data_IF_498770886371
#
_entry.id   IF_498770886371
#
_cell.length_a   1.000
_cell.length_b   1.000
_cell.length_c   1.000
_cell.angle_alpha   90.00
_cell.angle_beta   90.00
_cell.angle_gamma   90.00
#
_symmetry.space_group_name_H-M   'P 1'
#
loop_
_entity.id
_entity.type
_entity.pdbx_description
1 polymer ?
#
# COMPACT_ATOMS: atom_id res chain seq x y z
N UNK A 1 3.52 -22.06 13.56
CA UNK A 1 2.93 -22.19 12.36
C UNK A 1 4.58 -23.08 11.83
N UNK A 2 4.61 -24.19 11.63
CA UNK A 2 5.97 -25.02 11.02
C UNK A 2 5.62 -25.06 9.74
N UNK A 3 6.92 -24.86 8.82
CA UNK A 3 7.04 -25.24 7.79
C UNK A 3 7.85 -26.87 7.41
N UNK A 4 6.61 -27.58 6.88
CA UNK A 4 6.81 -28.79 7.01
C UNK A 4 7.57 -29.74 5.35
N UNK A 5 7.79 -28.45 4.77
CA UNK A 5 8.39 -28.79 3.08
C UNK A 5 9.85 -29.52 3.26
N UNK A 6 9.74 -30.90 2.72
CA UNK A 6 10.99 -31.66 2.42
C UNK A 6 12.30 -30.90 1.26
N UNK A 7 13.48 -31.30 1.88
CA UNK A 7 14.34 -30.28 0.86
C UNK A 7 14.50 -31.17 -0.51
N UNK A 8 14.88 -30.58 -1.59
CA UNK A 8 14.97 -30.84 -2.85
C UNK A 8 15.92 -31.38 -3.13
N UNK A 9 15.17 -32.68 -3.53
CA UNK A 9 16.36 -34.29 -3.99
C UNK A 9 17.60 -33.98 -5.28
N UNK A 10 18.05 -33.05 -5.24
CA UNK A 10 18.69 -32.85 -6.35
C UNK A 10 20.64 -32.23 -5.81
N UNK A 11 20.14 -32.42 -4.46
CA UNK A 11 21.45 -31.88 -3.98
C UNK A 11 22.60 -32.97 -3.81
N UNK A 12 23.69 -32.70 -4.71
CA UNK A 12 24.83 -33.82 -4.71
C UNK A 12 26.06 -33.58 -3.40
N UNK A 13 26.46 -34.20 -2.63
CA UNK A 13 27.20 -33.42 -1.16
C UNK A 13 28.27 -33.51 -1.91
N UNK A 14 28.75 -32.14 -2.30
CA UNK A 14 30.68 -32.57 -2.01
C UNK A 14 31.36 -32.44 -0.76
N UNK A 15 31.81 -33.58 -0.63
CA UNK A 15 33.22 -34.16 0.57
C UNK A 15 34.20 -32.71 0.52
N UNK A 16 34.11 -31.95 1.28
CA UNK A 16 35.07 -31.27 1.62
C UNK A 16 35.04 -30.87 2.85
N UNK A 17 36.00 -31.19 3.85
CA UNK A 17 36.64 -30.72 5.12
C UNK A 17 36.90 -29.51 5.21
N UNK A 18 36.23 -28.28 5.59
CA UNK A 18 37.34 -27.60 6.30
C UNK A 18 36.77 -26.31 6.57
N UNK A 19 36.67 -26.06 8.03
CA UNK A 19 36.36 -24.68 8.33
C UNK A 19 35.20 -23.60 8.43
N UNK A 20 34.76 -23.29 9.59
CA UNK A 20 33.74 -22.67 10.10
C UNK A 20 34.34 -20.95 9.59
N UNK A 21 34.03 -19.96 8.46
CA UNK A 21 33.78 -18.56 8.41
C UNK A 21 32.10 -18.20 7.79
N UNK A 22 31.35 -17.44 8.94
CA UNK A 22 30.30 -17.02 8.44
C UNK A 22 30.72 -15.66 7.72
N UNK A 23 30.94 -15.80 6.36
CA UNK A 23 30.47 -14.85 5.55
C UNK A 23 29.64 -14.26 5.28
N UNK A 24 28.86 -13.47 5.67
CA UNK A 24 27.88 -12.87 4.81
C UNK A 24 28.02 -12.43 3.53
N UNK A 25 27.77 -13.29 2.15
CA UNK A 25 27.64 -13.40 1.15
C UNK A 25 27.01 -11.96 1.20
N UNK A 26 27.09 -10.61 1.05
CA UNK A 26 26.80 -9.61 0.29
C UNK A 26 26.31 -9.68 -0.76
N UNK A 27 25.17 -10.57 -1.16
CA UNK A 27 24.29 -10.40 -2.41
C UNK A 27 24.22 -9.18 -2.82
N UNK A 28 24.72 -7.94 -3.62
CA UNK A 28 23.86 -7.50 -4.04
C UNK A 28 22.66 -7.29 -5.18
N UNK A 29 21.77 -7.08 -4.80
CA UNK A 29 20.73 -7.55 -6.23
C UNK A 29 21.48 -6.76 -7.32
N UNK A 30 21.16 -7.25 -7.93
CA UNK A 30 22.02 -6.57 -9.25
C UNK A 30 20.33 -6.14 -9.87
N UNK A 31 19.77 -4.73 -9.28
CA UNK A 31 19.07 -4.10 -9.46
C UNK A 31 19.13 -3.43 -10.87
N UNK A 32 18.49 -3.15 -11.69
CA UNK A 32 18.67 -1.93 -12.84
C UNK A 32 18.51 -0.98 -12.20
N UNK A 33 19.23 0.31 -12.42
CA UNK A 33 19.51 1.72 -12.16
C UNK A 33 17.87 2.48 -12.61
N UNK A 34 17.15 1.79 -13.27
CA UNK A 34 15.72 2.68 -13.68
C UNK A 34 15.11 2.74 -12.66
N UNK A 35 14.24 4.18 -13.10
CA UNK A 35 12.99 4.41 -12.14
C UNK A 35 11.85 3.57 -12.19
N UNK A 36 11.45 3.08 -11.25
CA UNK A 36 10.52 1.76 -11.42
C UNK A 36 9.24 3.43 -10.98
N UNK A 37 8.48 3.65 -12.16
CA UNK A 37 6.81 4.11 -11.36
C UNK A 37 5.95 2.89 -10.94
N UNK A 38 5.60 3.36 -9.57
CA UNK A 38 5.26 2.42 -8.30
C UNK A 38 3.46 2.87 -8.27
N UNK A 39 3.41 3.80 -8.49
CA UNK A 39 1.85 4.35 -9.08
C UNK A 39 1.61 6.07 -8.93
N UNK A 40 0.48 6.60 -9.11
CA UNK A 40 0.23 8.24 -8.96
C UNK A 40 -0.94 8.21 -7.76
N UNK A 41 -0.49 9.86 -7.48
CA UNK A 41 -1.70 10.17 -6.22
C UNK A 41 -2.10 11.44 -6.78
N UNK A 42 -3.31 11.66 -7.19
CA UNK A 42 -4.09 12.74 -7.42
C UNK A 42 -4.83 13.01 -6.42
N UNK A 43 -4.96 14.67 -6.46
CA UNK A 43 -5.41 15.59 -5.39
C UNK A 43 -6.59 16.49 -6.28
N UNK A 44 -7.77 16.77 -5.93
CA UNK A 44 -8.39 17.62 -6.18
C UNK A 44 -9.24 18.22 -5.66
N UNK A 45 -9.67 19.69 -5.56
CA UNK A 45 -10.05 21.25 -4.90
C UNK A 45 -11.17 20.74 -5.21
N UNK A 46 -11.92 21.05 -4.10
CA UNK A 46 -13.49 21.63 -4.23
C UNK A 46 -13.36 23.23 -4.71
N UNK A 47 -13.86 23.67 -5.71
CA UNK A 47 -13.78 24.81 -6.35
C UNK A 47 -15.00 25.51 -5.57
N UNK A 48 -16.20 24.80 -5.48
CA UNK A 48 -17.36 25.36 -4.92
C UNK A 48 -17.71 25.64 -3.51
N UNK A 49 -16.95 24.36 -2.56
CA UNK A 49 -17.52 24.35 -1.15
C UNK A 49 -16.44 24.65 -0.97
N UNK A 50 -15.62 25.46 0.15
CA UNK A 50 -14.18 25.73 0.41
C UNK A 50 -14.41 25.03 2.00
N UNK A 51 -14.97 23.86 2.75
CA UNK A 51 -15.74 23.53 3.55
C UNK A 51 -15.71 21.70 3.29
N UNK A 52 -14.91 21.25 1.86
CA UNK A 52 -15.08 19.56 1.77
C UNK A 52 -13.75 19.41 1.90
N UNK A 53 -13.55 17.63 2.63
CA UNK A 53 -12.24 17.27 2.43
C UNK A 53 -11.63 17.41 1.06
N UNK A 54 -10.36 17.21 0.72
CA UNK A 54 -9.65 17.18 -0.47
C UNK A 54 -9.93 15.59 -0.96
N UNK A 55 -10.15 15.93 -2.10
CA UNK A 55 -10.77 14.44 -2.90
C UNK A 55 -9.41 13.80 -3.52
N UNK A 56 -9.00 12.68 -3.10
CA UNK A 56 -8.00 12.01 -3.21
C UNK A 56 -7.72 11.13 -4.00
N UNK A 57 -7.55 10.72 -4.81
CA UNK A 57 -7.43 9.36 -5.97
C UNK A 57 -5.87 8.69 -5.67
N UNK A 58 -5.57 7.45 -5.81
CA UNK A 58 -4.46 6.69 -6.05
C UNK A 58 -4.76 5.39 -6.91
N UNK A 59 -3.98 5.44 -7.63
CA UNK A 59 -3.59 3.95 -9.20
C UNK A 59 -2.53 3.78 -8.56
N UNK A 60 -2.47 2.45 -7.88
CA UNK A 60 -1.15 2.01 -7.39
C UNK A 60 -1.27 0.54 -8.19
N UNK A 61 0.41 0.35 -8.71
CA UNK A 61 0.54 -0.89 -9.05
C UNK A 61 0.68 -1.77 -8.62
N UNK A 62 0.00 -3.05 -8.40
CA UNK A 62 0.38 -3.87 -7.59
C UNK A 62 1.12 -5.22 -8.49
N UNK A 63 2.31 -5.56 -8.12
CA UNK A 63 3.04 -6.61 -8.23
C UNK A 63 2.24 -8.21 -8.72
N UNK A 64 0.98 -8.84 -9.38
CA UNK A 64 0.96 -9.76 -9.42
C UNK A 64 1.57 -10.99 -8.99
N UNK A 65 1.28 -11.44 -7.93
CA UNK A 65 2.18 -12.42 -7.17
C UNK A 65 1.93 -13.70 -8.52
N UNK A 66 3.10 -14.22 -8.78
CA UNK A 66 3.32 -15.45 -10.00
C UNK A 66 3.30 -16.36 -9.24
N UNK A 67 2.03 -17.11 -8.43
CA UNK A 67 1.76 -18.09 -7.29
C UNK A 67 1.41 -19.21 -8.50
N UNK A 68 2.36 -19.69 -9.02
CA UNK A 68 2.51 -20.87 -9.43
C UNK A 68 4.08 -21.50 -10.23
N UNK A 69 4.71 -22.73 -10.33
CA UNK A 69 5.72 -22.89 -10.75
C UNK A 69 5.10 -23.27 -11.94
N UNK A 70 4.94 -22.48 -13.26
CA UNK A 70 4.81 -22.88 -14.72
C UNK A 70 6.10 -23.38 -15.30
N UNK A 71 6.06 -24.05 -16.01
CA UNK A 71 7.11 -24.79 -16.67
C UNK A 71 7.28 -23.92 -17.59
N UNK A 72 8.80 -23.98 -17.72
CA UNK A 72 9.24 -22.75 -18.66
C UNK A 72 9.33 -23.05 -20.51
N UNK A 73 8.24 -23.79 -20.87
CA UNK A 73 8.15 -24.04 -22.06
C UNK A 73 7.10 -22.67 -22.79
N UNK A 74 6.40 -21.93 -22.65
CA UNK A 74 5.94 -20.22 -23.44
C UNK A 74 5.95 -19.04 -23.01
N UNK A 75 7.00 -18.73 -23.70
CA UNK A 75 7.16 -17.07 -23.96
C UNK A 75 5.95 -16.80 -23.89
N UNK A 76 4.93 -15.87 -23.17
CA UNK A 76 3.99 -15.07 -23.55
C UNK A 76 4.71 -13.80 -22.39
N UNK A 77 4.78 -12.58 -23.01
CA UNK A 77 5.12 -11.16 -22.50
C UNK A 77 4.15 -11.26 -20.97
N UNK A 78 4.93 -10.59 -19.85
CA UNK A 78 4.29 -10.68 -18.98
C UNK A 78 3.75 -9.22 -18.95
N UNK A 79 2.47 -8.77 -19.79
CA UNK A 79 1.45 -8.04 -19.41
C UNK A 79 0.39 -8.71 -18.91
N UNK A 80 0.02 -8.87 -17.91
CA UNK A 80 -0.44 -7.14 -16.86
C UNK A 80 -0.52 -7.28 -15.40
N UNK A 81 0.71 -6.20 -15.15
CA UNK A 81 -0.20 -5.68 -13.86
C UNK A 81 -1.13 -5.34 -13.16
N UNK A 82 -1.74 -5.83 -11.92
CA UNK A 82 -3.46 -5.22 -11.94
C UNK A 82 -2.62 -3.99 -10.87
N UNK A 83 -3.85 -3.04 -11.67
CA UNK A 83 -3.50 -1.88 -11.00
C UNK A 83 -4.72 -1.61 -9.87
N UNK A 84 -4.14 -1.42 -9.00
CA UNK A 84 -5.12 -1.01 -7.35
C UNK A 84 -5.84 0.73 -7.38
N UNK A 85 -6.73 1.04 -7.87
CA UNK A 85 -7.95 2.33 -7.46
C UNK A 85 -8.38 2.06 -6.18
N UNK A 86 -7.88 3.27 -5.45
CA UNK A 86 -8.47 3.85 -4.14
C UNK A 86 -8.51 5.28 -4.54
N UNK A 87 -10.09 5.51 -3.25
CA UNK A 87 -10.55 6.56 -3.32
C UNK A 87 -10.48 7.08 -1.73
N UNK A 88 -10.68 8.16 -1.40
CA UNK A 88 -11.36 8.80 -0.26
C UNK A 88 -12.00 8.43 0.18
N UNK A 89 -12.19 7.76 1.72
CA UNK A 89 -13.40 7.23 2.29
C UNK A 89 -14.15 9.23 2.02
N UNK A 90 -15.79 8.55 2.10
CA UNK A 90 -16.74 10.06 2.37
C UNK A 90 -16.86 10.14 3.82
N UNK A 91 -16.63 11.27 4.79
CA UNK A 91 -16.79 11.31 5.77
C UNK A 91 -18.25 10.95 6.40
N UNK A 92 -18.44 10.53 7.36
CA UNK A 92 -19.91 10.17 7.47
C UNK A 92 -20.57 11.41 8.60
N UNK A 93 -21.63 12.04 8.75
CA UNK A 93 -22.19 12.77 9.69
C UNK A 93 -22.48 12.69 11.35
N UNK A 94 -21.49 13.21 11.88
CA UNK A 94 -21.96 12.78 13.47
C UNK A 94 -22.63 14.11 14.34
N UNK A 95 -24.02 13.13 14.65
CA UNK A 95 -24.76 13.98 15.27
C UNK A 95 -24.12 14.49 16.43
N UNK A 96 -23.37 14.09 17.36
CA UNK A 96 -23.53 14.98 18.56
C UNK A 96 -22.63 15.88 18.33
N UNK A 97 -21.18 15.58 17.56
CA UNK A 97 -20.21 16.79 17.13
C UNK A 97 -20.87 17.61 15.99
N UNK A 98 -21.80 17.67 15.90
CA UNK A 98 -22.45 18.29 14.27
C UNK A 98 -21.32 18.39 13.31
N UNK A 99 -20.35 17.50 12.90
CA UNK A 99 -19.48 17.87 11.71
C UNK A 99 -19.74 16.44 10.93
N UNK A 100 -18.80 16.08 10.00
CA UNK A 100 -18.34 15.52 8.87
C UNK A 100 -16.55 14.85 9.17
N UNK A 101 -16.74 13.67 10.06
CA UNK A 101 -15.75 13.04 10.66
C UNK A 101 -15.42 11.71 9.88
N UNK A 102 -14.31 10.99 9.75
CA UNK A 102 -14.07 9.70 9.64
C UNK A 102 -13.73 8.87 10.87
N UNK A 103 -14.36 7.68 11.19
CA UNK A 103 -14.22 6.63 12.03
C UNK A 103 -12.43 6.21 12.21
N UNK A 104 -12.18 6.81 13.19
CA UNK A 104 -10.43 6.21 12.88
C UNK A 104 -10.18 4.95 14.36
N UNK A 105 -11.35 4.84 14.77
CA UNK A 105 -11.63 4.08 15.99
C UNK A 105 -10.48 4.14 17.44
N UNK A 106 -10.27 5.71 17.27
CA UNK A 106 -9.04 5.74 18.89
C UNK A 106 -7.71 5.98 17.69
N UNK A 107 -7.35 5.20 16.39
CA UNK A 107 -6.08 5.81 16.33
C UNK A 107 -5.29 6.98 16.00
N UNK A 108 -6.68 8.02 15.77
CA UNK A 108 -6.17 9.23 15.02
C UNK A 108 -6.99 10.38 16.45
N UNK A 109 -6.28 11.13 17.10
CA UNK A 109 -6.80 12.05 18.26
C UNK A 109 -6.96 13.10 18.35
N UNK A 110 -5.40 13.91 16.71
CA UNK A 110 -5.57 15.16 16.61
C UNK A 110 -6.59 15.79 15.11
N UNK A 111 -6.81 16.43 14.96
CA UNK A 111 -7.55 17.25 14.38
C UNK A 111 -6.18 17.60 13.19
N UNK A 112 -6.06 17.26 11.83
CA UNK A 112 -5.61 17.97 10.90
C UNK A 112 -6.52 17.19 9.52
N UNK A 113 -5.91 18.41 8.15
CA UNK A 113 -5.95 18.01 6.84
C UNK A 113 -5.41 16.74 6.56
N UNK A 114 -4.23 16.00 6.99
CA UNK A 114 -3.80 14.95 6.43
C UNK A 114 -4.46 13.74 7.00
N UNK A 115 -5.57 13.93 7.89
CA UNK A 115 -6.19 12.64 8.67
C UNK A 115 -6.97 11.85 7.78
N UNK A 116 -7.09 10.76 6.80
CA UNK A 116 -8.04 10.22 5.99
C UNK A 116 -7.78 8.81 5.90
N UNK A 117 -8.96 8.61 5.39
CA UNK A 117 -9.36 6.67 4.95
C UNK A 117 -8.73 6.70 3.73
N UNK A 118 -8.61 5.63 3.20
CA UNK A 118 -8.89 5.23 1.51
C UNK A 118 -9.43 3.86 1.16
N UNK A 119 -10.43 3.81 0.39
CA UNK A 119 -11.20 2.68 0.34
C UNK A 119 -10.85 2.12 -0.58
N UNK A 120 -10.81 0.60 -1.37
CA UNK A 120 -10.97 0.28 -2.26
C UNK A 120 -12.53 0.39 -3.24
N UNK A 121 -12.65 0.69 -4.57
CA UNK A 121 -13.68 1.22 -5.06
C UNK A 121 -14.52 -0.46 -5.25
N UNK A 122 -16.18 -0.65 -4.91
CA UNK A 122 -16.76 -1.79 -5.12
C UNK A 122 -16.82 -2.01 -6.75
N UNK A 123 -16.66 -3.63 -6.87
CA UNK A 123 -17.50 -4.34 -7.54
C UNK A 123 -16.62 -3.67 -8.70
N UNK A 124 -15.06 -3.89 -8.62
CA UNK A 124 -13.81 -4.27 -9.17
C UNK A 124 -14.04 -6.17 -9.55
N UNK A 125 -13.69 -6.61 -10.50
CA UNK A 125 -13.81 -8.24 -10.28
C UNK A 125 -12.48 -8.51 -10.15
N UNK A 126 -11.84 -8.07 -9.27
CA UNK A 126 -10.30 -7.97 -8.73
C UNK A 126 -10.28 -9.57 -8.28
N UNK A 127 -9.28 -10.77 -7.88
CA UNK A 127 -9.44 -11.66 -7.63
C UNK A 127 -9.15 -11.71 -5.94
N UNK A 128 -8.80 -10.63 -5.42
CA UNK A 128 -8.86 -10.11 -4.24
C UNK A 128 -9.32 -9.89 -3.09
N UNK A 129 -10.67 -10.37 -3.73
CA UNK A 129 -12.18 -10.22 -2.42
C UNK A 129 -12.03 -9.91 -1.47
N UNK A 130 -12.07 -8.63 -1.61
CA UNK A 130 -12.73 -7.06 -0.43
C UNK A 130 -14.09 -7.36 -1.01
N UNK A 131 -14.64 -8.16 0.04
CA UNK A 131 -16.29 -7.93 0.77
C UNK A 131 -16.33 -6.35 1.46
N UNK A 132 -17.69 -6.06 0.76
CA UNK A 132 -18.19 -4.84 1.44
C UNK A 132 -17.43 -3.13 0.72
N UNK A 133 -18.11 -2.59 0.18
CA UNK A 133 -17.52 -1.58 -0.57
C UNK A 133 -17.10 -0.25 0.44
N UNK A 134 -16.71 -0.25 1.44
CA UNK A 134 -16.14 0.67 2.54
C UNK A 134 -14.86 -0.32 3.14
N UNK A 135 -13.81 -1.29 2.71
CA UNK A 135 -13.20 -1.78 2.97
C UNK A 135 -12.09 -0.55 3.59
N UNK A 136 -11.52 -0.33 4.18
CA UNK A 136 -10.25 0.91 4.69
C UNK A 136 -9.18 -0.10 3.83
N UNK A 137 -8.66 0.32 3.15
CA UNK A 137 -7.30 -0.25 2.89
C UNK A 137 -5.89 0.28 3.33
N UNK A 138 -6.17 1.68 3.55
CA UNK A 138 -5.05 2.70 4.33
C UNK A 138 -5.59 3.67 5.07
N UNK A 139 -5.42 4.00 6.07
CA UNK A 139 -5.75 4.80 7.01
C UNK A 139 -4.53 5.51 7.92
N UNK A 140 -4.73 7.32 7.65
CA UNK A 140 -3.51 7.84 8.17
C UNK A 140 -4.07 8.94 8.65
N UNK A 141 -2.89 9.00 9.87
CA UNK A 141 -3.82 10.14 10.77
C UNK A 141 -2.73 10.78 12.19
N UNK A 142 -3.21 11.73 12.14
CA UNK A 142 -2.06 12.92 13.60
C UNK A 142 -2.11 12.24 14.91
N UNK A 143 -1.41 11.87 15.47
CA UNK A 143 -1.74 11.61 16.90
C UNK A 143 -0.88 12.78 17.89
N UNK A 144 -0.15 13.21 17.43
CA UNK A 144 0.59 14.62 18.23
C UNK A 144 1.60 15.32 17.26
N UNK A 145 2.37 16.12 17.49
CA UNK A 145 2.64 17.06 16.52
C UNK A 145 3.64 17.04 15.27
N UNK A 146 4.42 15.86 15.36
CA UNK A 146 5.33 15.00 14.86
C UNK A 146 5.06 13.81 14.55
N UNK A 147 4.01 13.33 15.50
CA UNK A 147 3.92 11.79 14.99
C UNK A 147 2.28 11.23 14.44
N UNK A 148 2.24 10.35 13.52
CA UNK A 148 0.87 9.67 12.62
C UNK A 148 1.48 8.78 12.63
N UNK A 149 -0.42 7.90 12.86
CA UNK A 149 -0.28 6.57 12.87
C UNK A 149 -1.03 6.20 11.53
N UNK A 150 -0.18 4.84 11.02
CA UNK A 150 -0.59 4.66 9.58
C UNK A 150 -0.79 2.97 9.26
N UNK A 151 -1.82 2.65 9.65
CA UNK A 151 -2.89 1.34 9.21
C UNK A 151 -2.87 1.02 8.08
N UNK A 152 -2.33 -0.19 7.30
CA UNK A 152 -2.82 -0.74 6.22
C UNK A 152 -2.94 -2.35 5.48
N UNK A 153 -3.25 -2.41 4.46
CA UNK A 153 -3.85 -3.94 4.31
C UNK A 153 -3.38 -4.08 3.24
N UNK A 154 -3.56 -5.46 2.69
CA UNK A 154 -3.19 -5.78 1.48
C UNK A 154 -4.41 -5.30 0.49
N UNK A 155 -3.87 -5.28 -1.25
CA UNK A 155 -2.93 -6.08 -1.24
C UNK A 155 -1.49 -4.35 -1.48
N UNK A 156 -2.04 -3.22 -0.59
CA UNK A 156 -0.62 -2.50 -0.40
C UNK A 156 0.45 -2.80 0.59
N UNK A 157 1.58 -2.49 0.10
CA UNK A 157 2.84 -2.57 0.69
C UNK A 157 3.09 -1.99 1.91
N UNK A 158 4.03 -1.84 2.65
CA UNK A 158 4.18 -0.61 3.45
C UNK A 158 5.09 0.19 2.99
N UNK A 159 6.02 -0.38 1.86
CA UNK A 159 6.41 0.91 1.19
C UNK A 159 5.17 1.92 -0.16
N UNK A 160 4.80 1.44 -0.72
CA UNK A 160 3.71 1.90 -1.18
C UNK A 160 2.43 2.83 -0.50
N UNK A 161 1.95 2.40 0.69
CA UNK A 161 0.97 3.25 2.04
C UNK A 161 1.69 3.90 2.33
N UNK A 162 3.53 3.87 2.74
CA UNK A 162 3.98 5.20 3.18
C UNK A 162 4.50 6.30 2.06
N UNK A 163 5.01 5.63 1.19
CA UNK A 163 4.57 6.64 -0.43
C UNK A 163 3.70 7.80 -0.29
N UNK A 164 2.31 6.83 -0.50
CA UNK A 164 0.96 7.71 -0.55
C UNK A 164 0.97 8.64 0.65
N UNK A 165 1.73 8.18 2.03
CA UNK A 165 1.23 9.08 2.97
C UNK A 165 2.06 10.44 2.80
N UNK A 166 3.49 9.82 2.61
CA UNK A 166 4.20 11.55 2.24
C UNK A 166 3.94 12.40 1.48
N UNK A 167 2.69 11.76 0.45
CA UNK A 167 2.24 13.08 -0.85
C UNK A 167 1.04 13.92 -0.05
N UNK A 168 0.45 13.63 0.79
CA UNK A 168 -0.22 14.45 2.11
C UNK A 168 0.81 15.65 2.72
N UNK A 169 2.05 15.81 2.57
CA UNK A 169 2.65 16.96 3.11
C UNK A 169 3.03 17.70 2.30
N UNK A 170 3.10 17.14 1.31
CA UNK A 170 2.69 18.28 -0.03
C UNK A 170 2.89 19.57 0.10
N UNK A 171 3.38 20.63 -0.65
CA UNK A 171 2.79 22.21 -0.15
C UNK A 171 1.81 22.68 -0.73
N UNK A 172 1.11 23.34 0.32
CA UNK A 172 -0.15 24.09 0.69
C UNK A 172 -0.16 25.12 -0.83
N UNK A 173 -0.40 25.09 -2.28
CA UNK A 173 -0.33 26.22 -2.74
C UNK A 173 -1.91 27.12 -2.96
N UNK A 174 -2.00 27.07 -1.78
CA UNK A 174 -3.16 27.96 -0.70
C UNK A 174 -3.79 27.26 0.33
N UNK A 175 -3.49 28.07 1.50
CA UNK A 175 -3.75 27.67 2.73
C UNK A 175 -3.05 27.98 3.76
N UNK A 176 -2.43 29.18 4.07
CA UNK A 176 -2.39 30.07 5.16
C UNK A 176 -4.27 30.22 5.71
#
# INVERSE_FOLDING_TARGET
>A
MYDNQKPYDGAKSLKSRSSRRFATKQISPHVSGDNLEVGQVSYRFNFLKSRGPRRMHCSIQCPVGQGTASDPSKEKPPSTSSSLSLKNKAPRWHDHLQCWCLNFHGRVTVASVKNFQLVAPAGTSDPWGVGDEETVILQFGKIEDDAFTMDFRHPLSAYQAFAICLTSFGTKLACE
#
